data_IF_448717699279
#
_entry.id   IF_448717699279
#
_cell.length_a   1.000
_cell.length_b   1.000
_cell.length_c   1.000
_cell.angle_alpha   90.00
_cell.angle_beta   90.00
_cell.angle_gamma   90.00
#
_symmetry.space_group_name_H-M   'P 1'
#
loop_
_entity.id
_entity.type
_entity.pdbx_description
1 polymer ?
#
# COMPACT_ATOMS: atom_id res chain seq x y z
N UNK A 1 51.01 20.79 9.10
CA UNK A 1 52.22 19.90 9.19
C UNK A 1 51.64 18.88 10.59
N UNK A 2 52.27 17.87 10.20
CA UNK A 2 52.15 16.62 11.24
C UNK A 2 53.05 16.55 12.52
N UNK A 3 52.80 15.49 13.00
CA UNK A 3 53.10 13.91 12.97
C UNK A 3 52.34 13.17 13.44
N UNK A 4 52.32 11.94 13.20
CA UNK A 4 51.85 10.82 12.61
C UNK A 4 53.28 10.06 13.97
N UNK A 5 52.41 8.83 14.81
CA UNK A 5 53.45 7.69 15.13
C UNK A 5 52.70 6.26 15.37
N UNK A 6 53.12 5.60 14.28
CA UNK A 6 53.00 4.06 14.29
C UNK A 6 53.05 3.32 15.44
N UNK A 7 52.96 2.02 15.85
CA UNK A 7 53.68 1.23 16.28
C UNK A 7 52.93 0.29 16.66
N UNK A 8 53.26 -1.15 15.34
CA UNK A 8 53.44 -2.40 14.92
C UNK A 8 54.01 -3.71 17.06
N UNK A 9 53.41 -4.57 16.48
CA UNK A 9 54.19 -5.42 17.04
C UNK A 9 53.16 -7.14 17.17
N UNK A 10 53.13 -7.93 16.77
CA UNK A 10 53.68 -9.03 15.95
C UNK A 10 53.89 -10.13 17.05
N UNK A 11 53.61 -11.12 16.79
CA UNK A 11 54.30 -12.26 17.64
C UNK A 11 53.38 -13.82 18.06
N UNK A 12 53.35 -14.57 17.63
CA UNK A 12 53.70 -16.27 17.51
C UNK A 12 53.17 -17.10 18.14
N UNK A 13 52.52 -17.92 17.61
CA UNK A 13 53.18 -19.39 16.94
C UNK A 13 53.13 -20.53 18.20
N UNK A 14 52.40 -21.36 17.81
CA UNK A 14 52.78 -22.39 17.77
C UNK A 14 52.57 -23.96 18.59
N UNK A 15 51.76 -25.03 18.17
CA UNK A 15 52.39 -26.71 18.53
C UNK A 15 51.25 -27.30 19.25
N UNK A 16 50.38 -27.72 18.57
CA UNK A 16 50.91 -29.58 18.35
C UNK A 16 50.49 -30.28 19.29
N UNK A 17 49.85 -31.76 19.08
CA UNK A 17 49.89 -33.02 19.66
C UNK A 17 48.65 -33.75 19.04
N UNK A 18 49.68 -34.61 18.14
CA UNK A 18 49.07 -35.86 17.57
C UNK A 18 49.20 -37.07 18.28
N UNK A 19 48.03 -37.80 18.65
CA UNK A 19 48.08 -39.05 19.63
C UNK A 19 47.21 -40.36 18.56
N UNK A 20 47.63 -41.14 17.93
CA UNK A 20 47.26 -42.42 17.03
C UNK A 20 47.12 -43.03 18.35
N UNK A 21 46.15 -43.53 18.69
CA UNK A 21 46.36 -45.22 19.11
C UNK A 21 45.28 -46.09 18.13
N UNK A 22 45.51 -47.12 17.50
CA UNK A 22 45.00 -48.30 16.97
C UNK A 22 44.11 -49.16 17.55
N UNK A 23 43.42 -49.92 17.49
CA UNK A 23 43.21 -51.40 17.45
C UNK A 23 42.17 -52.00 16.72
N UNK A 24 42.29 -53.36 15.87
CA UNK A 24 41.72 -53.39 15.22
C UNK A 24 40.63 -54.57 15.94
N UNK A 25 39.43 -54.68 15.13
CA UNK A 25 38.90 -55.63 15.48
C UNK A 25 38.06 -56.12 13.45
N UNK A 26 38.48 -57.38 13.71
CA UNK A 26 37.70 -57.81 11.92
C UNK A 26 36.51 -58.68 12.53
N UNK A 27 35.42 -58.46 11.68
CA UNK A 27 33.95 -58.91 11.49
C UNK A 27 33.39 -58.19 9.97
N UNK A 28 33.08 -59.26 9.25
CA UNK A 28 32.62 -58.78 8.04
C UNK A 28 31.06 -58.48 7.67
N UNK A 29 31.00 -56.78 8.02
CA UNK A 29 29.81 -56.08 7.83
C UNK A 29 29.47 -55.92 6.54
N UNK A 30 28.14 -56.43 6.43
CA UNK A 30 27.58 -56.28 4.67
C UNK A 30 27.24 -55.11 4.62
N UNK A 31 27.69 -54.38 3.43
CA UNK A 31 27.50 -53.20 3.26
C UNK A 31 26.06 -52.94 2.89
N UNK A 32 25.38 -52.10 3.59
CA UNK A 32 23.94 -51.76 3.23
C UNK A 32 24.25 -50.22 2.36
N UNK A 33 23.74 -50.83 1.26
CA UNK A 33 24.12 -49.43 0.19
C UNK A 33 22.58 -48.33 0.88
N UNK A 34 23.33 -47.55 1.29
CA UNK A 34 23.04 -46.20 1.64
C UNK A 34 22.05 -45.35 0.16
N UNK A 35 20.46 -45.82 0.52
CA UNK A 35 19.85 -45.14 -0.57
C UNK A 35 19.83 -43.63 -0.18
N UNK A 36 20.50 -42.64 -0.90
CA UNK A 36 20.54 -41.68 -0.81
C UNK A 36 18.76 -40.98 -0.25
N UNK A 37 18.85 -40.34 0.71
CA UNK A 37 17.26 -39.67 1.04
C UNK A 37 16.83 -39.07 -0.70
N UNK A 38 15.33 -39.63 -0.98
CA UNK A 38 14.82 -39.64 -2.30
C UNK A 38 14.66 -37.96 -1.72
N UNK A 39 14.50 -36.82 -2.48
CA UNK A 39 13.89 -35.38 -2.70
C UNK A 39 12.67 -35.74 -2.20
N UNK A 40 12.34 -35.00 -0.95
CA UNK A 40 10.99 -34.77 -0.69
C UNK A 40 10.61 -33.87 -1.70
N UNK A 41 9.78 -34.29 -3.02
CA UNK A 41 9.07 -33.44 -3.76
C UNK A 41 8.99 -32.10 -2.88
N UNK A 42 8.71 -30.90 -3.35
CA UNK A 42 7.83 -30.09 -3.43
C UNK A 42 6.34 -30.11 -2.97
N UNK A 43 5.70 -29.78 -2.20
CA UNK A 43 4.40 -29.99 -1.82
C UNK A 43 3.88 -28.95 -3.03
N UNK A 44 3.09 -29.06 -4.19
CA UNK A 44 2.99 -28.42 -5.02
C UNK A 44 1.77 -27.75 -4.51
N UNK A 45 1.98 -26.21 -4.80
CA UNK A 45 1.39 -25.03 -4.02
C UNK A 45 -0.47 -25.59 -4.34
N UNK A 46 -1.34 -25.45 -3.65
CA UNK A 46 -2.74 -25.54 -3.98
C UNK A 46 -3.07 -25.09 -4.89
N UNK A 47 -3.62 -25.33 -5.88
CA UNK A 47 -4.30 -24.99 -6.86
C UNK A 47 -4.99 -23.35 -6.66
N UNK A 48 -5.40 -22.15 -6.98
CA UNK A 48 -6.50 -21.32 -6.60
C UNK A 48 -7.74 -21.40 -6.79
N UNK A 49 -8.19 -21.14 -5.96
CA UNK A 49 -9.99 -21.15 -5.28
C UNK A 49 -10.67 -20.21 -6.84
N UNK A 50 -11.50 -20.68 -7.13
CA UNK A 50 -12.44 -19.27 -7.90
C UNK A 50 -12.40 -18.32 -7.14
N UNK A 51 -12.16 -16.99 -8.04
CA UNK A 51 -12.45 -16.02 -7.54
C UNK A 51 -14.35 -15.94 -6.85
N UNK A 52 -14.48 -15.53 -5.85
CA UNK A 52 -16.07 -14.77 -5.43
C UNK A 52 -16.72 -14.19 -6.83
N UNK A 53 -18.05 -14.20 -6.87
CA UNK A 53 -18.45 -13.83 -7.79
C UNK A 53 -20.07 -12.32 -6.89
N UNK A 54 -19.81 -11.78 -6.99
CA UNK A 54 -20.84 -10.54 -6.20
C UNK A 54 -21.66 -9.51 -7.59
N UNK A 55 -22.11 -8.68 -7.29
CA UNK A 55 -23.10 -7.88 -7.90
C UNK A 55 -23.05 -6.25 -8.15
N UNK A 56 -21.39 -5.64 -7.70
CA UNK A 56 -21.44 -4.61 -7.32
C UNK A 56 -21.47 -4.09 -5.71
N UNK A 57 -21.16 -3.21 -5.41
CA UNK A 57 -20.76 -2.91 -3.77
C UNK A 57 -20.38 -1.39 -3.64
N UNK A 58 -20.45 -0.98 -2.51
CA UNK A 58 -20.18 0.42 -2.28
C UNK A 58 -18.90 0.17 -1.31
N UNK A 59 -18.24 -0.99 -1.34
CA UNK A 59 -17.44 -1.27 -0.29
C UNK A 59 -15.86 -1.03 -1.17
N UNK A 60 -14.87 -0.05 -0.55
CA UNK A 60 -14.14 -0.01 -1.22
C UNK A 60 -13.26 -0.92 -1.36
N UNK A 61 -12.19 -1.45 -2.65
CA UNK A 61 -11.25 -2.08 -3.22
C UNK A 61 -12.38 -3.55 -3.12
N UNK A 62 -12.93 -3.38 -3.36
CA UNK A 62 -14.31 -4.66 -3.64
C UNK A 62 -14.26 -5.13 -5.23
N UNK A 63 -13.03 -5.58 -5.58
CA UNK A 63 -12.91 -5.76 -7.46
C UNK A 63 -14.11 -6.40 -7.75
N UNK A 64 -14.54 -7.44 -7.23
CA UNK A 64 -15.38 -8.40 -7.23
C UNK A 64 -16.74 -8.35 -7.10
N UNK A 65 -17.05 -6.98 -6.53
CA UNK A 65 -18.52 -6.69 -5.79
C UNK A 65 -19.02 -7.45 -5.34
N UNK A 66 -18.62 -8.29 -4.40
CA UNK A 66 -19.53 -9.09 -3.28
C UNK A 66 -19.83 -9.00 -2.11
N UNK A 67 -19.08 -7.58 -1.37
CA UNK A 67 -19.45 -6.86 -0.95
C UNK A 67 -18.46 -7.03 0.83
N UNK A 68 -17.26 -7.50 0.68
CA UNK A 68 -15.85 -7.33 1.05
C UNK A 68 -14.80 -6.78 0.25
N UNK A 69 -14.20 -6.33 1.55
CA UNK A 69 -12.95 -5.90 1.03
C UNK A 69 -11.52 -6.63 0.27
N UNK A 70 -11.45 -6.42 -0.69
CA UNK A 70 -9.72 -7.16 -1.20
C UNK A 70 -8.98 -6.34 -0.97
N UNK A 71 -7.31 -7.13 -1.02
CA UNK A 71 -6.19 -6.84 -0.86
C UNK A 71 -5.16 -6.86 -2.21
N UNK A 72 -5.06 -5.46 -2.36
CA UNK A 72 -3.94 -5.11 -3.41
C UNK A 72 -2.48 -5.76 -2.91
N UNK A 73 -1.60 -5.85 -4.02
CA UNK A 73 -0.54 -6.42 -3.57
C UNK A 73 0.77 -6.29 -4.70
N UNK A 74 1.22 -4.78 -4.87
CA UNK A 74 2.33 -4.59 -5.90
C UNK A 74 3.29 -5.37 -5.89
N UNK A 75 4.22 -5.42 -4.91
CA UNK A 75 5.06 -6.05 -5.23
C UNK A 75 5.54 -7.79 -4.45
N UNK A 76 5.40 -8.43 -5.61
CA UNK A 76 5.28 -9.62 -5.56
C UNK A 76 6.88 -10.73 -5.39
N UNK A 77 7.54 -10.99 -4.12
CA UNK A 77 8.31 -11.82 -3.99
C UNK A 77 8.88 -12.80 -5.12
N UNK A 78 9.83 -12.81 -5.91
CA UNK A 78 10.34 -13.57 -6.75
C UNK A 78 11.22 -14.42 -6.14
N UNK A 79 11.34 -15.92 -6.91
CA UNK A 79 12.52 -16.52 -6.74
C UNK A 79 13.64 -16.31 -6.80
N UNK A 80 14.44 -15.28 -7.82
CA UNK A 80 15.67 -14.54 -7.78
C UNK A 80 15.19 -13.54 -7.69
N UNK A 81 16.33 -12.75 -6.91
CA UNK A 81 16.84 -10.76 -6.78
C UNK A 81 16.95 -10.46 -7.92
N UNK A 82 16.39 -9.34 -8.39
CA UNK A 82 15.57 -8.63 -10.15
C UNK A 82 15.28 -9.30 -11.00
N UNK A 83 14.52 -10.02 -10.29
CA UNK A 83 13.47 -10.87 -11.79
C UNK A 83 13.16 -9.85 -12.04
N UNK A 84 11.95 -9.50 -13.48
CA UNK A 84 11.42 -8.75 -13.70
C UNK A 84 9.78 -8.44 -12.53
N UNK A 85 9.37 -7.42 -12.94
CA UNK A 85 7.85 -7.10 -12.23
C UNK A 85 6.90 -8.49 -12.80
N UNK A 86 6.46 -9.11 -11.71
CA UNK A 86 5.46 -10.18 -11.65
C UNK A 86 3.91 -9.54 -11.96
N UNK A 87 3.71 -8.28 -11.81
CA UNK A 87 2.91 -7.64 -11.66
C UNK A 87 1.74 -7.71 -10.35
N UNK A 88 0.51 -7.49 -10.62
CA UNK A 88 -0.23 -7.04 -8.96
C UNK A 88 -1.04 -8.05 -9.11
N UNK A 89 -0.88 -8.31 -7.16
CA UNK A 89 -1.68 -9.46 -7.00
C UNK A 89 -2.67 -9.61 -6.28
N UNK A 90 -3.78 -9.95 -6.24
CA UNK A 90 -5.00 -9.68 -5.53
C UNK A 90 -5.58 -10.65 -4.80
N UNK A 91 -6.22 -10.70 -3.60
CA UNK A 91 -6.59 -11.44 -2.34
C UNK A 91 -7.72 -11.02 -2.04
N UNK A 92 -8.88 -11.78 -2.58
CA UNK A 92 -10.31 -11.57 -2.08
C UNK A 92 -10.77 -11.89 -1.13
N UNK A 93 -11.64 -10.90 -0.30
CA UNK A 93 -12.21 -10.77 0.56
C UNK A 93 -13.32 -11.68 1.24
N UNK A 94 -13.81 -12.23 2.29
CA UNK A 94 -14.99 -12.94 2.79
C UNK A 94 -15.61 -12.70 3.64
N UNK A 95 -16.62 -12.91 4.22
CA UNK A 95 -17.63 -12.64 5.67
C UNK A 95 -16.41 -13.36 6.55
N UNK A 96 -15.62 -14.35 6.25
CA UNK A 96 -14.11 -14.50 7.06
C UNK A 96 -12.76 -13.78 7.17
N UNK A 97 -12.86 -13.35 6.33
CA UNK A 97 -11.71 -12.03 5.69
C UNK A 97 -11.04 -12.66 4.65
N UNK A 98 -9.54 -11.98 4.62
CA UNK A 98 -8.72 -12.66 3.24
C UNK A 98 -8.71 -13.96 3.15
N UNK A 99 -8.87 -14.37 2.21
CA UNK A 99 -8.95 -15.41 1.08
C UNK A 99 -7.47 -15.89 0.62
N UNK A 100 -6.17 -16.34 1.03
CA UNK A 100 -4.71 -16.29 0.24
C UNK A 100 -4.97 -17.31 -1.06
N UNK A 101 -6.29 -18.34 -1.07
CA UNK A 101 -6.66 -19.18 -2.30
C UNK A 101 -7.17 -18.22 -3.05
N UNK A 102 -8.18 -17.27 -2.65
CA UNK A 102 -9.01 -16.83 -3.60
C UNK A 102 -8.10 -15.72 -4.10
N UNK A 103 -7.57 -15.91 -5.19
CA UNK A 103 -6.34 -14.70 -5.41
C UNK A 103 -6.25 -14.98 -7.20
N UNK A 104 -5.71 -13.82 -7.28
CA UNK A 104 -5.49 -13.11 -8.76
C UNK A 104 -4.71 -12.53 -9.05
N UNK A 105 -3.35 -13.47 -10.36
CA UNK A 105 -2.92 -12.30 -10.72
C UNK A 105 -2.66 -12.03 -12.07
N UNK A 106 -2.71 -10.67 -11.86
CA UNK A 106 -2.64 -9.25 -13.03
C UNK A 106 -1.50 -9.12 -13.75
N UNK A 107 -1.06 -10.10 -14.57
CA UNK A 107 0.45 -9.98 -15.39
C UNK A 107 0.33 -8.58 -16.52
N UNK A 108 1.63 -8.14 -16.30
CA UNK A 108 1.58 -6.88 -17.42
C UNK A 108 1.17 -7.53 -19.19
N UNK A 109 1.71 -8.62 -19.34
CA UNK A 109 1.08 -9.44 -20.76
C UNK A 109 -0.25 -9.42 -20.76
N UNK A 110 -0.97 -9.92 -19.89
CA UNK A 110 -2.28 -10.27 -20.19
C UNK A 110 -3.08 -9.01 -19.99
N UNK A 111 -2.97 -8.42 -18.65
CA UNK A 111 -3.86 -7.28 -18.45
C UNK A 111 -3.30 -5.64 -18.70
N UNK A 112 -2.23 -5.54 -19.15
CA UNK A 112 -1.78 -3.86 -19.71
C UNK A 112 -1.86 -3.61 -21.00
N UNK A 113 -2.36 -2.08 -21.18
CA UNK A 113 -2.56 -2.09 -22.67
C UNK A 113 -1.25 -2.05 -22.97
N UNK A 114 -0.57 -2.78 -24.21
CA UNK A 114 0.25 -2.65 -24.84
C UNK A 114 0.90 -1.14 -25.32
N UNK A 115 2.40 -0.94 -24.88
CA UNK A 115 2.95 0.39 -25.09
C UNK A 115 3.71 0.14 -26.33
N UNK A 116 3.89 0.86 -27.37
CA UNK A 116 4.75 0.53 -29.02
C UNK A 116 4.67 -0.89 -29.26
N UNK A 117 3.25 -1.44 -28.95
CA UNK A 117 2.76 -2.78 -29.27
C UNK A 117 3.37 -4.13 -28.21
N UNK A 118 3.79 -3.50 -27.50
CA UNK A 118 4.95 -4.94 -26.17
C UNK A 118 4.21 -4.51 -25.37
N UNK A 119 3.98 -5.46 -24.18
CA UNK A 119 3.63 -5.27 -22.67
C UNK A 119 4.71 -3.95 -22.25
N UNK A 120 4.19 -2.84 -21.20
CA UNK A 120 5.30 -2.51 -20.53
C UNK A 120 6.06 -3.49 -19.38
N UNK A 121 7.11 -2.86 -19.01
CA UNK A 121 7.49 -3.74 -17.89
C UNK A 121 7.77 -3.01 -16.79
N UNK A 122 6.78 -1.75 -16.34
CA UNK A 122 6.37 -2.14 -15.14
C UNK A 122 4.39 -1.63 -15.28
N UNK A 123 4.03 -2.21 -13.98
CA UNK A 123 2.52 -2.62 -14.36
C UNK A 123 2.41 -2.88 -13.16
N UNK A 124 2.33 -1.67 -11.70
CA UNK A 124 2.20 -1.60 -10.57
C UNK A 124 0.40 -0.52 -10.21
N UNK A 125 0.06 -1.01 -9.03
CA UNK A 125 -1.15 -0.23 -8.93
C UNK A 125 -0.96 1.12 -7.94
N UNK A 126 -1.59 2.22 -8.66
CA UNK A 126 -1.30 3.23 -8.00
C UNK A 126 -2.41 3.81 -7.20
N UNK A 127 -3.78 3.66 -7.54
CA UNK A 127 -5.53 3.84 -7.12
C UNK A 127 -6.65 2.84 -7.34
N UNK A 128 -7.13 2.67 -6.21
CA UNK A 128 -8.48 1.90 -6.64
C UNK A 128 -9.92 3.00 -6.62
N UNK A 129 -10.50 2.73 -7.13
CA UNK A 129 -11.68 3.45 -6.67
C UNK A 129 -12.69 3.07 -8.11
N UNK A 130 -14.34 3.03 -7.98
CA UNK A 130 -15.34 2.60 -9.10
C UNK A 130 -15.57 4.03 -9.92
N UNK A 131 -14.50 3.82 -10.96
CA UNK A 131 -14.21 4.78 -11.60
C UNK A 131 -15.93 5.18 -12.66
N UNK A 132 -16.05 4.02 -13.47
CA UNK A 132 -17.16 3.83 -14.41
C UNK A 132 -18.54 4.00 -13.64
N UNK A 133 -18.76 3.87 -12.37
CA UNK A 133 -19.83 3.88 -11.66
C UNK A 133 -20.74 2.41 -11.57
N UNK A 134 -20.12 1.39 -12.21
CA UNK A 134 -20.59 0.26 -11.90
C UNK A 134 -20.68 -0.81 -10.61
N UNK A 135 -20.48 -0.38 -9.87
CA UNK A 135 -20.15 -1.06 -8.66
C UNK A 135 -19.16 -1.92 -8.59
N UNK A 136 -18.44 -1.78 -9.23
CA UNK A 136 -17.14 -2.64 -9.17
C UNK A 136 -15.76 -2.17 -8.94
N UNK A 137 -14.48 -2.14 -7.85
CA UNK A 137 -13.45 -1.35 -7.64
C UNK A 137 -12.76 -1.65 -8.88
N UNK A 138 -11.94 -0.31 -9.68
CA UNK A 138 -11.07 -0.40 -10.92
C UNK A 138 -9.92 -0.09 -10.40
N UNK A 139 -8.87 -0.55 -11.30
CA UNK A 139 -7.11 0.17 -10.54
C UNK A 139 -6.91 0.79 -11.41
N UNK A 140 -6.12 1.88 -10.88
CA UNK A 140 -5.09 2.92 -12.01
C UNK A 140 -4.26 2.16 -11.46
N UNK A 141 -3.54 2.30 -13.08
CA UNK A 141 -1.79 1.68 -13.05
C UNK A 141 -1.38 2.36 -13.85
N UNK A 142 0.02 1.87 -13.02
CA UNK A 142 1.14 3.23 -13.88
C UNK A 142 1.98 2.10 -14.11
N UNK A 143 2.74 2.40 -15.47
CA UNK A 143 3.48 1.52 -16.73
C UNK A 143 4.47 2.76 -17.02
N UNK A 144 6.01 2.27 -18.25
CA UNK A 144 6.44 2.69 -18.19
C UNK A 144 6.75 2.75 -19.85
N UNK A 145 5.71 4.04 -20.47
CA UNK A 145 5.49 4.15 -21.71
C UNK A 145 7.11 4.55 -22.48
N UNK A 146 7.30 4.20 -23.91
CA UNK A 146 8.95 4.93 -24.24
C UNK A 146 8.43 6.09 -24.38
N UNK A 147 9.32 7.12 -24.18
CA UNK A 147 9.58 7.81 -24.49
C UNK A 147 11.03 8.92 -25.16
N UNK A 148 10.88 9.50 -25.81
CA UNK A 148 12.35 10.10 -26.81
C UNK A 148 12.64 11.22 -26.29
N UNK A 149 11.99 12.23 -25.53
CA UNK A 149 12.63 12.83 -24.79
C UNK A 149 11.80 14.25 -25.69
N UNK A 150 10.76 14.35 -26.37
CA UNK A 150 10.40 15.27 -27.83
C UNK A 150 9.29 15.28 -27.65
N UNK A 151 8.36 16.64 -27.32
CA UNK A 151 7.27 16.71 -27.46
C UNK A 151 6.01 16.62 -26.29
N UNK A 152 5.21 16.55 -25.80
CA UNK A 152 4.71 15.66 -24.42
C UNK A 152 4.89 14.05 -23.82
N UNK A 153 5.30 14.00 -23.07
CA UNK A 153 5.41 12.60 -22.48
C UNK A 153 3.97 12.02 -22.37
N UNK A 154 4.56 10.90 -22.87
CA UNK A 154 2.86 9.59 -22.76
C UNK A 154 2.51 9.64 -21.19
N UNK A 155 1.40 9.45 -21.39
CA UNK A 155 0.57 9.40 -19.47
C UNK A 155 0.64 8.05 -19.60
N UNK A 156 1.82 7.59 -18.15
CA UNK A 156 1.84 6.22 -17.63
C UNK A 156 0.62 5.27 -17.26
N UNK A 157 -0.71 6.03 -16.95
CA UNK A 157 -1.69 5.58 -16.26
C UNK A 157 -2.58 4.87 -17.19
N UNK A 158 -2.67 3.72 -17.06
CA UNK A 158 -3.77 3.02 -17.44
C UNK A 158 -5.39 2.52 -16.56
N UNK A 159 -6.27 2.60 -16.59
CA UNK A 159 -7.75 1.90 -16.48
C UNK A 159 -7.53 0.89 -16.45
N UNK A 160 -7.68 -0.86 -15.13
CA UNK A 160 -8.01 -1.53 -15.06
C UNK A 160 -9.68 -2.13 -14.57
N UNK A 161 -10.44 -2.05 -15.27
CA UNK A 161 -12.03 -2.28 -14.75
C UNK A 161 -12.11 -3.23 -14.07
N UNK A 162 -12.88 -3.31 -12.95
CA UNK A 162 -13.07 -4.20 -12.00
C UNK A 162 -14.72 -5.09 -13.15
N UNK A 163 -14.83 -6.28 -12.19
CA UNK A 163 -15.98 -7.59 -12.53
C UNK A 163 -16.59 -7.95 -11.53
N UNK A 164 -17.64 -8.78 -11.62
CA UNK A 164 -18.20 -9.97 -11.18
C UNK A 164 -16.96 -11.00 -11.24
N UNK A 165 -15.89 -10.75 -11.06
CA UNK A 165 -14.94 -11.75 -11.53
C UNK A 165 -13.61 -11.33 -11.32
N UNK A 166 -13.56 -10.20 -10.50
CA UNK A 166 -12.00 -9.46 -9.82
C UNK A 166 -11.77 -8.53 -11.98
N UNK A 167 -10.83 -8.21 -11.52
CA UNK A 167 -10.57 -6.96 -12.45
C UNK A 167 -10.00 -7.57 -14.02
N UNK A 168 -10.51 -7.32 -15.14
CA UNK A 168 -10.87 -8.25 -16.38
C UNK A 168 -11.00 -7.36 -17.44
N UNK A 169 -10.46 -7.95 -18.69
CA UNK A 169 -9.74 -7.36 -19.85
C UNK A 169 -8.32 -6.80 -19.64
N UNK A 170 -8.17 -5.92 -20.73
CA UNK A 170 -6.92 -5.78 -20.71
C UNK A 170 -7.41 -3.47 -20.16
N UNK A 171 -6.10 -3.22 -19.46
CA UNK A 171 -6.57 -1.83 -19.15
C UNK A 171 -6.23 -1.22 -20.29
N UNK A 172 -7.46 0.13 -20.06
CA UNK A 172 -6.96 1.21 -21.06
C UNK A 172 -6.09 2.24 -21.05
N UNK A 173 -5.72 3.13 -21.65
CA UNK A 173 -5.04 3.87 -21.44
C UNK A 173 -5.88 5.44 -20.50
N UNK A 174 -5.34 5.81 -19.85
CA UNK A 174 -6.06 6.93 -19.23
C UNK A 174 -5.85 8.18 -19.99
N UNK A 175 -6.84 8.75 -20.33
CA UNK A 175 -7.09 10.25 -21.34
C UNK A 175 -7.01 11.29 -20.39
N UNK A 176 -5.90 12.38 -20.18
CA UNK A 176 -5.64 13.36 -19.68
C UNK A 176 -5.90 14.39 -21.03
N UNK A 177 -6.96 14.95 -21.03
CA UNK A 177 -7.32 16.16 -21.71
C UNK A 177 -6.30 17.38 -22.10
N UNK A 178 -6.23 17.68 -23.18
CA UNK A 178 -5.25 18.64 -23.49
C UNK A 178 -5.27 19.99 -22.46
N UNK A 179 -6.23 20.27 -22.07
CA UNK A 179 -6.63 21.36 -21.00
C UNK A 179 -6.12 21.30 -19.60
N UNK A 180 -6.07 20.05 -19.32
CA UNK A 180 -5.31 19.50 -17.89
C UNK A 180 -4.28 19.06 -17.97
N UNK A 181 -3.33 19.15 -19.30
CA UNK A 181 -1.88 18.98 -19.11
C UNK A 181 -1.31 20.62 -18.92
N UNK A 182 -0.48 20.70 -18.01
CA UNK A 182 -0.63 22.26 -18.26
C UNK A 182 1.09 22.49 -17.73
N UNK A 183 1.58 21.28 -18.64
CA UNK A 183 3.24 21.05 -18.71
C UNK A 183 3.32 20.26 -19.85
N UNK A 184 4.72 19.47 -19.60
CA UNK A 184 5.63 18.57 -20.30
C UNK A 184 5.67 17.59 -19.80
N UNK A 185 5.71 17.60 -17.94
CA UNK A 185 5.74 16.30 -17.06
C UNK A 185 4.83 15.20 -17.09
N UNK A 186 5.46 13.78 -16.36
CA UNK A 186 4.96 12.75 -16.55
C UNK A 186 3.41 13.28 -15.42
N UNK A 187 2.17 13.07 -16.19
CA UNK A 187 0.68 12.51 -15.44
C UNK A 187 1.00 11.63 -14.54
N UNK A 188 1.00 11.80 -12.84
CA UNK A 188 1.46 10.31 -12.34
C UNK A 188 0.56 10.68 -11.09
N UNK A 189 0.39 9.82 -10.23
CA UNK A 189 0.58 9.91 -8.12
C UNK A 189 -1.41 10.14 -8.61
N UNK A 190 -2.19 9.45 -9.25
CA UNK A 190 -3.68 9.14 -8.89
C UNK A 190 -3.58 9.46 -7.67
N UNK A 191 -5.11 10.46 -7.58
CA UNK A 191 -5.88 9.77 -5.85
C UNK A 191 -7.20 10.21 -6.44
N UNK A 192 -7.84 8.75 -5.99
CA UNK A 192 -9.13 9.05 -6.25
C UNK A 192 -10.50 9.61 -5.26
N UNK A 193 -10.89 10.00 -5.35
CA UNK A 193 -12.43 11.04 -4.39
C UNK A 193 -13.35 11.60 -5.22
N UNK A 194 -14.56 11.46 -4.52
CA UNK A 194 -15.75 12.64 -5.15
C UNK A 194 -15.57 13.98 -4.68
N UNK A 195 -14.71 14.87 -5.25
CA UNK A 195 -14.12 15.82 -4.86
C UNK A 195 -15.13 17.17 -5.63
N UNK A 196 -16.00 16.63 -5.95
CA UNK A 196 -17.16 17.32 -6.57
C UNK A 196 -18.78 17.08 -6.07
N UNK A 197 -18.73 15.79 -5.05
CA UNK A 197 -19.81 15.80 -4.75
C UNK A 197 -20.99 15.26 -5.52
N UNK A 198 -20.86 14.79 -6.92
CA UNK A 198 -21.78 14.17 -7.59
C UNK A 198 -21.80 12.87 -7.44
N UNK A 199 -21.10 12.25 -6.72
CA UNK A 199 -21.41 10.74 -6.62
C UNK A 199 -20.54 9.77 -7.60
N UNK A 200 -19.81 10.32 -8.20
CA UNK A 200 -19.04 9.26 -9.23
C UNK A 200 -17.67 9.59 -8.41
N UNK A 201 -16.57 9.02 -8.49
CA UNK A 201 -15.41 9.07 -8.20
C UNK A 201 -14.35 9.37 -8.92
N UNK A 202 -13.66 10.85 -9.09
CA UNK A 202 -13.45 11.62 -9.41
C UNK A 202 -11.64 11.01 -9.68
N UNK A 203 -10.67 11.48 -10.29
CA UNK A 203 -8.87 11.83 -9.99
C UNK A 203 -8.65 12.96 -10.22
N UNK A 204 -7.64 13.43 -9.04
CA UNK A 204 -7.09 14.01 -9.10
C UNK A 204 -4.98 13.84 -9.38
N UNK A 205 -4.10 14.14 -9.97
CA UNK A 205 -2.73 13.60 -10.34
C UNK A 205 -2.22 14.76 -10.74
N UNK A 206 -0.55 14.53 -10.94
CA UNK A 206 0.33 15.55 -10.97
C UNK A 206 0.02 15.11 -12.73
N UNK A 207 0.20 16.72 -12.58
CA UNK A 207 0.34 17.19 -14.32
C UNK A 207 1.51 18.36 -14.74
N UNK A 208 2.53 19.15 -13.80
CA UNK A 208 3.44 19.79 -13.94
C UNK A 208 3.92 20.00 -12.69
N UNK A 209 4.96 20.81 -12.89
CA UNK A 209 5.59 21.40 -11.30
C UNK A 209 4.36 21.97 -11.06
N UNK A 210 4.50 21.92 -9.92
CA UNK A 210 3.27 23.04 -8.98
C UNK A 210 1.68 22.60 -9.43
N UNK A 211 1.37 22.12 -10.50
CA UNK A 211 0.10 21.82 -11.10
C UNK A 211 -0.66 20.04 -11.01
N UNK A 212 -1.58 20.49 -10.81
CA UNK A 212 -2.21 19.21 -10.19
C UNK A 212 -3.37 19.31 -11.09
N UNK A 213 -3.82 18.05 -12.64
CA UNK A 213 -5.07 17.95 -13.23
C UNK A 213 -6.76 17.72 -11.94
N UNK A 214 -7.30 17.69 -12.28
CA UNK A 214 -8.93 17.18 -12.00
C UNK A 214 -9.39 16.64 -12.98
N UNK A 215 -9.86 15.42 -12.89
CA UNK A 215 -10.39 14.75 -13.95
C UNK A 215 -11.84 14.37 -13.10
N UNK A 216 -13.18 14.49 -13.90
CA UNK A 216 -14.24 14.50 -13.11
C UNK A 216 -14.67 13.24 -13.67
N UNK A 217 -15.33 12.29 -12.85
CA UNK A 217 -15.95 11.23 -13.12
C UNK A 217 -17.36 11.64 -13.78
N UNK A 218 -18.03 10.19 -13.84
CA UNK A 218 -17.88 8.75 -13.99
C UNK A 218 -17.03 8.89 -16.07
N UNK A 219 -15.87 7.95 -15.59
CA UNK A 219 -14.46 7.20 -16.30
C UNK A 219 -15.62 6.18 -17.64
N UNK A 220 -15.37 6.87 -18.81
CA UNK A 220 -15.43 5.91 -19.83
C UNK A 220 -14.82 4.57 -20.04
N UNK A 221 -15.06 3.91 -20.47
CA UNK A 221 -14.50 2.29 -20.70
C UNK A 221 -13.31 2.28 -21.95
N UNK A 222 -13.08 3.64 -22.18
CA UNK A 222 -11.77 4.12 -23.12
C UNK A 222 -11.29 4.96 -22.02
N UNK A 223 -11.17 5.22 -21.24
CA UNK A 223 -10.12 5.48 -20.54
C UNK A 223 -10.31 7.12 -20.52
N UNK A 224 -11.67 7.51 -20.59
CA UNK A 224 -11.62 9.06 -20.76
C UNK A 224 -12.64 9.56 -19.95
N UNK A 225 -11.98 10.57 -19.02
CA UNK A 225 -12.85 11.44 -17.74
C UNK A 225 -14.35 12.12 -18.29
N UNK A 226 -15.58 12.29 -18.12
CA UNK A 226 -16.41 13.26 -18.42
C UNK A 226 -16.17 14.36 -18.57
N UNK A 227 -15.20 14.69 -17.65
CA UNK A 227 -14.91 16.52 -18.28
C UNK A 227 -13.22 16.75 -17.38
N UNK A 228 -12.63 17.48 -17.48
CA UNK A 228 -11.31 18.18 -17.03
C UNK A 228 -12.20 19.65 -15.93
N UNK A 229 -12.04 19.06 -14.69
CA UNK A 229 -12.69 20.36 -13.75
C UNK A 229 -11.25 21.58 -13.81
N UNK A 230 -11.56 22.61 -13.13
CA UNK A 230 -10.60 23.50 -13.33
C UNK A 230 -8.95 22.62 -12.57
N UNK A 231 -8.42 23.83 -12.60
CA UNK A 231 -6.85 23.13 -12.10
C UNK A 231 -6.76 23.55 -10.35
N UNK A 232 -6.44 22.28 -9.90
CA UNK A 232 -6.31 22.38 -8.30
C UNK A 232 -5.21 23.18 -7.90
N UNK A 233 -5.24 24.37 -7.17
CA UNK A 233 -4.51 25.00 -6.45
C UNK A 233 -3.72 23.98 -5.47
N UNK A 234 -2.02 24.22 -5.62
CA UNK A 234 -1.62 23.32 -5.04
C UNK A 234 -0.23 24.64 -4.50
N UNK A 235 0.06 23.85 -3.27
CA UNK A 235 1.30 24.36 -2.52
C UNK A 235 2.67 23.36 -2.76
N UNK A 236 1.89 22.07 -3.75
CA UNK A 236 3.30 21.13 -3.91
C UNK A 236 2.57 20.43 -5.19
N UNK A 237 3.34 18.92 -4.95
CA UNK A 237 3.15 18.64 -6.75
C UNK A 237 2.73 17.07 -6.53
N UNK A 238 2.59 16.56 -5.19
CA UNK A 238 2.20 15.22 -4.76
C UNK A 238 0.87 15.36 -4.00
N UNK A 239 0.00 14.77 -5.04
CA UNK A 239 -1.04 14.80 -4.37
C UNK A 239 -1.21 13.39 -3.44
N UNK A 240 -1.88 13.05 -2.17
CA UNK A 240 -1.87 11.65 -1.76
C UNK A 240 -2.64 11.47 -0.91
N UNK A 241 -2.99 10.34 -1.16
CA UNK A 241 -4.13 9.51 -0.49
C UNK A 241 -3.98 8.78 0.70
N UNK A 242 -5.42 8.31 0.97
CA UNK A 242 -6.55 8.01 0.57
C UNK A 242 -6.81 9.96 0.52
N UNK A 243 -8.18 10.29 -0.63
CA UNK A 243 -9.54 11.64 -0.30
C UNK A 243 -10.10 10.88 0.86
N UNK A 244 -10.60 12.00 1.83
CA UNK A 244 -11.78 12.15 2.73
C UNK A 244 -12.49 13.40 2.68
N UNK A 245 -13.89 13.46 2.93
CA UNK A 245 -14.55 14.50 3.05
C UNK A 245 -14.39 14.56 5.00
N UNK A 246 -12.92 15.79 5.37
CA UNK A 246 -12.10 15.51 6.24
C UNK A 246 -13.09 16.71 7.12
N UNK A 247 -14.02 17.52 6.57
CA UNK A 247 -15.24 18.10 6.97
C UNK A 247 -16.48 17.99 7.37
N UNK A 248 -16.80 16.95 6.22
CA UNK A 248 -18.67 16.15 7.03
C UNK A 248 -19.16 17.23 5.72
N UNK A 249 -18.88 17.97 4.71
CA UNK A 249 -19.60 19.15 3.87
C UNK A 249 -19.86 18.34 2.60
N UNK A 250 -19.56 17.31 2.57
CA UNK A 250 -20.20 16.02 1.82
C UNK A 250 -19.11 16.11 0.05
N UNK A 251 -17.91 17.04 0.18
CA UNK A 251 -16.78 16.39 -0.70
C UNK A 251 -16.11 16.22 -0.31
N UNK A 252 -14.94 15.11 -1.05
CA UNK A 252 -13.74 14.73 -0.95
C UNK A 252 -12.63 15.89 -0.03
N UNK A 253 -11.85 16.12 0.44
CA UNK A 253 -11.05 16.74 0.27
C UNK A 253 -9.77 15.83 0.58
N UNK A 254 -8.56 16.82 -0.03
CA UNK A 254 -6.92 15.87 -0.78
C UNK A 254 -5.54 16.51 0.07
N UNK A 255 -5.16 16.19 0.06
CA UNK A 255 -3.82 15.94 0.99
C UNK A 255 -2.81 16.17 -0.39
N UNK A 256 -1.83 17.49 -0.56
CA UNK A 256 -0.97 17.21 -1.12
C UNK A 256 0.19 17.68 -0.57
N UNK A 257 1.38 17.25 -0.93
CA UNK A 257 2.64 17.46 -0.47
C UNK A 257 3.71 17.67 -1.56
N UNK A 258 4.77 18.82 -0.85
CA UNK A 258 6.29 18.39 -1.67
C UNK A 258 6.31 17.53 -2.80
N UNK A 259 6.89 17.71 -3.60
CA UNK A 259 7.58 16.33 -4.32
C UNK A 259 8.61 15.70 -3.84
N UNK A 260 9.85 16.70 -2.99
CA UNK A 260 11.00 16.22 -2.97
C UNK A 260 11.04 16.74 -0.49
N UNK A 261 11.52 15.39 -0.51
CA UNK A 261 12.24 15.35 0.91
C UNK A 261 10.59 15.47 2.19
N UNK A 262 11.14 15.82 3.71
CA UNK A 262 10.07 15.57 4.43
C UNK A 262 9.84 17.12 4.19
N UNK A 263 8.71 17.58 3.42
CA UNK A 263 8.00 19.08 3.00
C UNK A 263 6.86 18.86 4.21
N UNK A 264 6.23 20.21 4.13
CA UNK A 264 5.11 20.16 4.82
C UNK A 264 3.88 19.89 3.59
N UNK A 265 2.66 19.71 3.76
CA UNK A 265 1.51 19.15 3.38
C UNK A 265 0.87 20.41 3.45
N UNK A 266 -0.31 20.42 2.18
CA UNK A 266 -1.34 21.37 2.51
C UNK A 266 -3.40 20.36 2.11
N UNK A 267 -3.90 20.95 2.64
CA UNK A 267 -5.23 20.10 2.70
C UNK A 267 -6.24 21.00 1.39
N UNK A 268 -6.59 20.13 0.34
CA UNK A 268 -7.32 21.35 -0.47
C UNK A 268 -8.70 20.47 -0.29
N UNK A 269 -9.44 21.75 0.14
CA UNK A 269 -11.01 20.94 -0.15
C UNK A 269 -11.61 20.91 -1.04
N UNK A 270 -12.26 19.56 -1.25
CA UNK A 270 -13.59 19.36 -2.15
C UNK A 270 -14.61 20.92 -2.14
N UNK A 271 -15.20 20.60 -3.01
CA UNK A 271 -16.35 21.86 -3.12
C UNK A 271 -16.99 21.49 -4.65
N UNK A 272 -18.44 22.53 -5.15
CA UNK A 272 -19.17 22.50 -6.15
C UNK A 272 -18.43 22.25 -8.08
N UNK A 273 -17.15 22.73 -7.53
CA UNK A 273 -16.08 22.80 -9.00
C UNK A 273 -14.51 21.98 -8.40
N UNK A 274 -15.33 21.24 -7.34
CA UNK A 274 -13.85 19.93 -7.53
C UNK A 274 -12.86 21.22 -6.26
N UNK A 275 -11.60 20.12 -6.39
CA UNK A 275 -11.14 20.44 -5.23
C UNK A 275 -10.04 21.80 -5.22
N UNK A 276 -10.81 22.76 -5.23
CA UNK A 276 -10.35 24.46 -5.49
C UNK A 276 -10.12 25.28 -4.19
N UNK A 277 -10.75 24.63 -3.14
CA UNK A 277 -10.49 25.30 -1.93
C UNK A 277 -8.94 25.13 -1.32
N UNK A 278 -8.07 26.20 -0.92
CA UNK A 278 -6.57 26.02 0.10
C UNK A 278 -7.27 25.84 1.33
N UNK A 279 -7.19 24.86 2.18
CA UNK A 279 -7.45 24.37 3.58
C UNK A 279 -5.76 24.94 4.48
N UNK A 280 -5.99 24.25 5.15
CA UNK A 280 -4.69 23.98 6.60
C UNK A 280 -3.34 23.50 5.83
N UNK A 281 -2.63 24.12 6.28
CA UNK A 281 -1.13 23.85 5.98
C UNK A 281 -1.08 22.47 7.19
N UNK A 282 -0.44 21.68 6.78
CA UNK A 282 -0.28 20.35 7.71
C UNK A 282 1.89 20.45 8.27
N UNK A 283 2.26 19.96 8.84
CA UNK A 283 3.47 20.01 9.32
C UNK A 283 4.43 19.60 8.34
N UNK A 284 5.70 19.50 8.54
CA UNK A 284 6.64 18.84 7.84
C UNK A 284 6.81 17.30 8.30
N UNK A 285 6.49 16.06 7.38
CA UNK A 285 6.47 14.71 7.84
C UNK A 285 6.82 13.78 6.41
N UNK A 286 6.96 12.56 7.16
CA UNK A 286 7.26 11.75 6.36
C UNK A 286 5.80 10.86 5.29
N UNK A 287 5.04 10.82 6.13
CA UNK A 287 3.51 10.23 6.01
C UNK A 287 2.47 10.77 6.67
N UNK A 288 1.51 11.07 5.86
CA UNK A 288 0.28 11.45 6.30
C UNK A 288 -1.26 10.62 6.58
N UNK A 289 -1.63 10.58 8.26
CA UNK A 289 -2.81 9.43 7.78
C UNK A 289 -4.19 10.50 8.71
N UNK A 290 -5.53 10.25 7.62
CA UNK A 290 -6.29 10.98 8.13
C UNK A 290 -7.20 9.79 8.94
N UNK A 291 -8.07 10.54 10.11
CA UNK A 291 -8.73 9.51 11.14
C UNK A 291 -9.59 10.55 11.88
N UNK A 292 -10.87 10.07 12.25
CA UNK A 292 -11.56 10.72 13.78
C UNK A 292 -10.48 10.04 14.66
N UNK A 293 -9.63 10.64 15.34
CA UNK A 293 -8.87 10.32 16.49
C UNK A 293 -9.55 10.70 17.64
N UNK A 294 -10.10 11.73 17.65
CA UNK A 294 -11.86 12.14 19.04
C UNK A 294 -11.00 13.43 19.39
N UNK A 295 -10.75 14.38 18.76
CA UNK A 295 -11.21 15.73 19.04
C UNK A 295 -11.75 16.73 17.73
N UNK A 296 -13.44 16.92 18.23
CA UNK A 296 -14.20 17.28 17.45
C UNK A 296 -15.25 16.95 16.79
N UNK A 297 -15.37 16.94 15.52
CA UNK A 297 -16.51 16.31 14.93
C UNK A 297 -15.83 15.81 13.06
N UNK A 298 -15.06 16.74 12.82
CA UNK A 298 -14.31 16.68 11.94
C UNK A 298 -13.13 15.74 11.65
N UNK A 299 -12.58 15.32 10.74
CA UNK A 299 -11.70 14.46 11.00
C UNK A 299 -10.07 15.10 11.38
N UNK A 300 -9.11 14.08 11.87
CA UNK A 300 -7.90 14.87 12.28
C UNK A 300 -6.68 14.58 11.09
N UNK A 301 -5.80 14.78 11.25
CA UNK A 301 -4.62 14.36 10.63
C UNK A 301 -3.54 13.94 11.28
N UNK A 302 -2.77 13.09 10.93
CA UNK A 302 -1.32 12.50 11.93
C UNK A 302 -0.40 12.66 11.28
N UNK A 303 0.86 13.37 11.13
CA UNK A 303 2.01 13.49 10.29
C UNK A 303 3.01 12.82 11.14
N UNK A 304 3.50 11.91 10.35
CA UNK A 304 4.47 11.26 10.98
C UNK A 304 6.22 11.44 10.59
N UNK A 305 6.87 11.43 11.46
CA UNK A 305 8.50 11.73 11.10
C UNK A 305 8.82 10.80 11.89
N UNK A 306 10.95 10.76 11.80
CA UNK A 306 11.49 9.87 12.76
C UNK A 306 11.50 10.29 14.30
N UNK A 307 11.21 11.77 14.18
CA UNK A 307 11.04 12.55 15.95
C UNK A 307 9.88 12.22 16.45
N UNK A 308 8.47 12.16 15.96
CA UNK A 308 7.52 11.85 16.47
C UNK A 308 6.22 12.19 15.59
N UNK A 309 4.77 11.78 16.06
CA UNK A 309 3.87 12.02 15.33
C UNK A 309 3.12 13.51 16.17
N UNK A 310 3.24 15.05 15.19
CA UNK A 310 2.27 15.51 14.61
C UNK A 310 0.94 15.45 14.63
N UNK A 311 -0.16 15.81 15.80
CA UNK A 311 -1.56 16.18 15.42
C UNK A 311 -2.23 17.34 15.11
N UNK A 312 -2.95 17.14 13.72
CA UNK A 312 -3.89 18.32 13.84
C UNK A 312 -5.59 17.74 14.19
N UNK A 313 -6.69 18.07 14.95
CA UNK A 313 -7.28 18.23 15.43
C UNK A 313 -8.49 18.76 14.60
N UNK A 314 -9.45 18.37 14.33
CA UNK A 314 -10.79 19.18 13.70
C UNK A 314 -10.44 19.78 12.83
N UNK A 315 -10.02 18.97 11.19
CA UNK A 315 -9.62 19.85 10.30
C UNK A 315 -11.08 20.67 9.33
N UNK A 316 -11.27 22.25 9.50
CA UNK A 316 -9.80 22.35 9.13
C UNK A 316 -9.06 23.36 10.00
N UNK A 317 -9.69 23.44 10.76
CA UNK A 317 -9.80 24.28 12.55
C UNK A 317 -8.18 23.48 12.58
N UNK A 318 -8.12 22.90 12.68
CA UNK A 318 -6.49 22.24 13.40
C UNK A 318 -5.96 22.41 14.52
N UNK A 319 -6.94 22.30 15.18
CA UNK A 319 -5.70 22.46 16.72
C UNK A 319 -4.40 21.72 16.88
N UNK A 320 -3.99 22.05 17.68
CA UNK A 320 -2.31 21.25 17.59
C UNK A 320 -2.22 19.97 19.15
N UNK A 321 -1.60 19.19 18.39
CA UNK A 321 -0.88 18.08 19.33
C UNK A 321 0.41 17.26 18.88
N UNK A 322 0.45 16.63 19.69
CA UNK A 322 1.59 15.57 19.76
C UNK A 322 1.66 14.61 19.88
N UNK A 323 2.58 13.25 19.31
CA UNK A 323 2.06 11.73 20.11
C UNK A 323 3.59 11.71 20.29
N UNK A 324 4.41 11.48 21.35
CA UNK A 324 5.65 11.44 21.57
C UNK A 324 6.46 10.24 20.97
N UNK A 325 6.14 9.65 20.24
CA UNK A 325 6.54 8.01 19.37
C UNK A 325 6.33 8.27 18.19
N UNK A 326 8.19 7.83 17.91
CA UNK A 326 8.39 8.18 16.36
C UNK A 326 7.45 7.07 15.67
N UNK A 327 7.14 7.71 14.17
CA UNK A 327 6.36 6.50 13.29
C UNK A 327 6.83 7.28 11.81
N UNK A 328 7.73 6.80 11.27
CA UNK A 328 7.60 7.56 9.73
C UNK A 328 6.60 7.31 8.51
N UNK A 329 5.77 5.81 9.01
CA UNK A 329 4.47 5.55 8.36
C UNK A 329 3.54 5.44 8.91
N UNK A 330 2.81 5.99 8.46
CA UNK A 330 1.19 5.71 9.31
C UNK A 330 0.07 5.52 8.63
N UNK A 331 -1.03 4.80 9.37
CA UNK A 331 -2.39 4.43 8.83
C UNK A 331 -3.54 4.51 9.99
N UNK A 332 -4.30 4.51 9.71
CA UNK A 332 -5.64 5.00 10.68
C UNK A 332 -6.75 4.17 10.65
N UNK A 333 -7.64 3.32 11.28
CA UNK A 333 -8.64 2.81 11.07
C UNK A 333 -9.36 2.47 12.42
N UNK A 334 -10.76 2.00 12.73
CA UNK A 334 -11.23 1.83 14.02
C UNK A 334 -11.40 0.46 14.01
N UNK A 335 -10.40 0.23 14.82
CA UNK A 335 -9.92 -1.74 14.86
C UNK A 335 -10.88 -2.07 16.27
N UNK A 336 -11.67 -0.96 17.03
CA UNK A 336 -12.48 -1.70 18.22
C UNK A 336 -13.72 -1.19 18.20
N UNK A 337 -14.03 -0.83 17.00
CA UNK A 337 -15.72 -0.56 16.68
C UNK A 337 -15.91 0.68 17.62
N UNK A 338 -15.50 1.31 18.63
CA UNK A 338 -15.65 2.57 19.46
C UNK A 338 -15.87 3.77 18.62
N UNK A 339 -16.13 3.44 17.11
CA UNK A 339 -16.30 4.95 16.24
C UNK A 339 -15.09 5.75 16.52
N UNK A 340 -13.91 5.91 17.20
CA UNK A 340 -12.74 6.93 17.14
C UNK A 340 -11.77 5.66 16.09
N UNK A 341 -11.49 6.49 15.50
CA UNK A 341 -10.04 6.11 14.59
C UNK A 341 -8.77 5.69 15.81
N UNK A 342 -8.12 3.95 15.61
CA UNK A 342 -6.87 4.27 15.82
C UNK A 342 -6.10 4.65 14.92
N UNK A 343 -4.70 5.03 15.86
CA UNK A 343 -3.18 5.44 14.45
C UNK A 343 -2.99 4.28 14.69
N UNK A 344 -2.11 3.99 13.53
CA UNK A 344 -1.06 2.73 13.14
C UNK A 344 -0.38 3.40 13.09
N UNK A 345 1.80 3.57 13.61
CA UNK A 345 2.73 3.64 13.58
C UNK A 345 3.59 2.74 13.10
N UNK A 346 4.31 2.92 12.04
CA UNK A 346 5.34 1.71 11.79
C UNK A 346 6.78 2.75 11.82
N UNK A 347 7.95 1.34 11.58
CA UNK A 347 9.29 2.32 12.13
C UNK A 347 10.43 1.70 12.39
N UNK A 348 10.77 1.42 13.63
CA UNK A 348 11.17 0.50 14.43
C UNK A 348 10.54 -0.42 15.06
N UNK A 349 9.01 -0.76 14.57
CA UNK A 349 7.92 -1.96 14.83
C UNK A 349 6.59 -1.17 14.84
N UNK A 350 5.57 -1.91 14.72
CA UNK A 350 4.57 -1.85 14.72
C UNK A 350 3.86 -1.58 15.87
N UNK A 351 3.12 -0.38 15.87
CA UNK A 351 2.35 0.07 17.15
C UNK A 351 0.92 0.75 16.82
N UNK A 352 -0.18 0.14 17.18
CA UNK A 352 -1.40 0.78 17.66
C UNK A 352 -2.02 1.60 18.67
N UNK A 353 -2.11 2.91 18.49
CA UNK A 353 -2.44 3.96 19.32
C UNK A 353 -3.90 4.04 19.47
N UNK A 354 -4.23 3.40 20.46
CA UNK A 354 -6.15 3.62 21.00
C UNK A 354 -6.27 5.00 20.75
N UNK A 355 -7.39 5.55 19.57
CA UNK A 355 -7.89 6.37 19.84
C UNK A 355 -8.79 6.82 21.31
N UNK A 356 -9.46 8.22 21.49
CA UNK A 356 -9.72 8.54 22.41
C UNK A 356 -9.93 9.76 22.37
N UNK A 357 -11.18 10.40 23.26
CA UNK A 357 -11.83 12.02 23.25
C UNK A 357 -10.52 12.99 23.33
N UNK A 358 -9.52 12.54 23.55
CA UNK A 358 -8.67 13.92 23.86
C UNK A 358 -7.77 13.63 22.87
N UNK A 359 -7.81 13.21 21.99
CA UNK A 359 -7.10 12.29 20.27
C UNK A 359 -5.78 10.70 21.17
N UNK A 360 -5.13 10.42 20.21
CA UNK A 360 -4.33 9.10 20.66
C UNK A 360 -3.67 9.15 21.79
N UNK A 361 -3.12 8.23 22.14
CA UNK A 361 -2.66 8.00 23.21
C UNK A 361 -1.33 6.73 23.29
N UNK A 362 -0.11 7.29 23.21
CA UNK A 362 0.87 6.14 23.49
C UNK A 362 0.71 5.36 25.03
N UNK A 363 -0.07 5.71 25.40
CA UNK A 363 -0.45 4.63 26.63
C UNK A 363 -1.30 3.83 26.24
N UNK A 364 -1.35 3.09 26.89
CA UNK A 364 -2.11 1.56 26.01
C UNK A 364 -2.08 1.42 24.68
N UNK A 365 -0.69 1.43 24.36
CA UNK A 365 -0.52 1.36 22.85
C UNK A 365 -0.11 -0.53 22.20
N UNK A 366 -0.41 -0.89 21.91
CA UNK A 366 -0.81 -2.03 21.40
C UNK A 366 0.85 -2.39 20.22
N UNK A 367 1.73 -3.02 21.09
CA UNK A 367 2.80 -3.28 20.44
C UNK A 367 2.67 -5.06 19.42
N UNK A 368 2.41 -4.62 18.07
CA UNK A 368 1.98 -5.95 17.04
C UNK A 368 3.22 -6.50 16.89
N UNK A 369 3.57 -7.86 16.90
CA UNK A 369 4.99 -8.63 16.68
C UNK A 369 4.67 -9.29 15.81
N UNK A 370 4.81 -9.46 14.39
CA UNK A 370 4.88 -10.14 13.31
C UNK A 370 5.49 -11.58 13.95
N UNK A 371 4.93 -13.20 13.60
CA UNK A 371 5.54 -14.52 14.02
C UNK A 371 6.89 -14.41 13.49
N UNK A 372 7.29 -13.67 11.87
CA UNK A 372 8.25 -13.85 11.03
C UNK A 372 9.14 -12.47 11.01
N UNK A 373 10.78 -12.67 11.41
CA UNK A 373 11.38 -11.66 11.58
C UNK A 373 11.93 -11.28 10.67
N UNK A 374 12.40 -10.19 10.46
CA UNK A 374 12.44 -9.09 9.36
C UNK A 374 12.08 -7.91 9.41
N UNK A 375 12.06 -7.38 7.81
CA UNK A 375 11.39 -6.04 8.10
C UNK A 375 9.98 -5.70 8.08
N UNK A 376 9.21 -5.21 8.71
CA UNK A 376 8.14 -5.57 8.81
C UNK A 376 7.28 -3.78 8.08
N UNK A 377 6.54 -3.85 7.71
CA UNK A 377 5.76 -2.46 7.27
C UNK A 377 3.87 -2.64 7.00
N UNK A 378 3.26 -1.98 7.65
CA UNK A 378 1.79 -2.17 7.29
C UNK A 378 1.78 -1.96 6.02
N UNK A 379 0.33 -2.63 5.46
CA UNK A 379 0.06 -2.64 4.01
C UNK A 379 -1.46 -2.33 3.75
N UNK A 380 -2.24 -2.40 5.04
CA UNK A 380 -3.43 -1.99 4.56
C UNK A 380 -4.18 -1.89 6.06
N UNK A 381 -5.34 -1.40 6.58
CA UNK A 381 -5.84 -1.08 7.38
C UNK A 381 -7.41 -0.97 7.00
N UNK A 382 -8.14 -2.04 6.98
CA UNK A 382 -9.59 -1.64 7.14
C UNK A 382 -10.29 -2.94 7.23
N UNK A 383 -11.62 -3.28 7.54
CA UNK A 383 -12.67 -4.44 7.62
C UNK A 383 -12.30 -5.22 6.04
N UNK A 384 -11.83 -6.28 6.51
CA UNK A 384 -11.65 -7.48 5.36
C UNK A 384 -12.94 -8.88 5.41
N UNK A 385 -13.48 -8.98 6.73
CA UNK A 385 -14.61 -9.80 7.12
C UNK A 385 -16.05 -9.19 7.31
N UNK A 386 -15.95 -7.88 7.14
CA UNK A 386 -17.46 -7.48 7.13
C UNK A 386 -17.87 -7.21 8.37
N UNK A 387 -17.21 -7.50 9.46
CA UNK A 387 -17.44 -7.82 10.95
C UNK A 387 -17.84 -6.31 11.61
N UNK A 388 -17.28 -5.17 10.91
CA UNK A 388 -17.49 -3.45 11.57
C UNK A 388 -16.34 -3.05 12.39
N UNK A 389 -15.18 -4.29 12.06
CA UNK A 389 -14.00 -3.80 13.01
C UNK A 389 -13.04 -3.45 11.88
N UNK A 390 -12.01 -2.65 11.50
CA UNK A 390 -10.94 -2.93 10.95
C UNK A 390 -10.14 -4.01 11.49
N UNK A 391 -9.10 -4.52 10.38
CA UNK A 391 -8.37 -5.45 10.51
C UNK A 391 -6.95 -4.74 10.05
N UNK A 392 -5.35 -4.95 10.51
CA UNK A 392 -4.78 -4.71 10.34
C UNK A 392 -3.71 -5.55 9.65
N UNK A 393 -3.46 -5.18 8.28
CA UNK A 393 -2.41 -6.27 7.08
C UNK A 393 -0.85 -5.84 7.38
N UNK A 394 0.34 -6.89 7.61
CA UNK A 394 1.49 -6.28 7.86
C UNK A 394 2.23 -7.24 6.82
N UNK A 395 3.21 -6.84 6.05
CA UNK A 395 4.20 -7.64 5.28
C UNK A 395 5.64 -7.52 5.96
N UNK A 396 6.20 -8.89 6.34
CA UNK A 396 7.31 -8.74 6.76
C UNK A 396 8.07 -9.73 5.46
N UNK A 397 9.35 -8.44 5.48
CA UNK A 397 10.47 -8.58 4.26
C UNK A 397 11.64 -9.90 5.19
N UNK A 398 12.07 -10.75 4.58
CA UNK A 398 13.40 -11.60 4.71
C UNK A 398 14.37 -11.22 3.83
N UNK A 399 15.02 -10.68 3.13
CA UNK A 399 15.58 -10.60 2.55
C UNK A 399 14.62 -9.95 0.70
N UNK A 400 15.46 -10.29 -0.10
CA UNK A 400 14.48 -9.70 -1.48
C UNK A 400 13.25 -10.75 -2.20
N UNK A 401 14.16 -11.94 -1.50
CA UNK A 401 13.46 -13.18 -2.05
C UNK A 401 12.36 -13.76 -1.23
N UNK A 402 11.92 -13.44 0.54
CA UNK A 402 10.90 -13.59 0.85
C UNK A 402 10.43 -12.85 1.60
N UNK A 403 8.36 -13.15 1.61
CA UNK A 403 8.06 -12.32 2.58
C UNK A 403 6.70 -13.28 3.74
N UNK A 404 6.25 -12.21 3.54
CA UNK A 404 5.29 -12.87 4.91
C UNK A 404 4.13 -11.91 5.04
N UNK A 405 3.00 -11.99 4.88
CA UNK A 405 1.42 -11.52 4.79
C UNK A 405 1.27 -12.00 6.05
N UNK A 406 0.42 -11.46 6.95
CA UNK A 406 -0.01 -11.57 8.52
C UNK A 406 -1.23 -10.74 8.75
N UNK A 407 -2.26 -11.22 8.65
CA UNK A 407 -3.84 -10.23 8.93
C UNK A 407 -4.42 -10.07 10.27
N UNK A 408 -3.77 -9.46 10.94
CA UNK A 408 -5.06 -9.54 12.73
C UNK A 408 -5.97 -8.82 12.46
N UNK A 409 -6.58 -9.27 13.43
CA UNK A 409 -8.10 -8.75 12.81
C UNK A 409 -8.08 -7.75 14.28
N UNK A 410 -9.52 -6.84 14.05
CA UNK A 410 -9.85 -5.74 14.86
C UNK A 410 -10.21 -7.06 16.17
N UNK A 411 -10.63 -5.90 17.03
CA UNK A 411 -10.56 -6.61 18.61
C UNK A 411 -11.32 -5.59 19.37
N UNK A 412 -12.39 -5.73 20.04
CA UNK A 412 -13.24 -4.59 20.86
C UNK A 412 -12.57 -4.75 22.35
N UNK A 413 -11.76 -5.63 22.60
CA UNK A 413 -10.65 -5.75 23.97
C UNK A 413 -9.12 -5.25 23.69
N UNK A 414 -9.04 -5.80 22.89
CA UNK A 414 -7.39 -5.25 22.61
C UNK A 414 -7.04 -5.00 21.28
N UNK A 415 -7.57 -4.16 20.50
CA UNK A 415 -7.25 -3.41 19.27
C UNK A 415 -7.44 -4.12 18.03
N UNK A 416 -6.33 -5.05 17.96
CA UNK A 416 -5.89 -6.15 17.02
C UNK A 416 -5.34 -7.41 17.90
N UNK A 417 -5.91 -8.31 17.47
CA UNK A 417 -5.39 -9.66 17.68
C UNK A 417 -3.48 -9.85 17.48
N UNK A 418 -3.61 -10.25 19.20
CA UNK A 418 -1.86 -10.92 19.17
C UNK A 418 -1.34 -12.18 17.96
N UNK A 419 -2.54 -12.75 17.62
CA UNK A 419 -2.05 -13.67 16.73
C UNK A 419 -2.63 -13.58 15.50
N UNK A 420 -1.95 -13.97 13.92
CA UNK A 420 -2.84 -13.17 12.73
C UNK A 420 -3.69 -14.36 12.37
N UNK A 421 -4.76 -13.96 12.11
CA UNK A 421 -6.34 -14.97 11.96
C UNK A 421 -5.36 -15.77 10.26
N UNK A 422 -4.46 -14.85 9.51
CA UNK A 422 -4.49 -15.08 7.92
C UNK A 422 -2.82 -15.30 8.07
N UNK A 423 -2.34 -16.21 7.22
CA UNK A 423 -0.75 -16.09 6.91
C UNK A 423 -0.38 -16.55 5.96
N UNK A 424 0.14 -15.60 4.77
CA UNK A 424 0.65 -16.11 3.36
C UNK A 424 2.03 -15.93 2.70
N UNK A 425 2.55 -16.13 1.92
CA UNK A 425 3.47 -15.54 0.85
C UNK A 425 3.01 -14.83 -0.01
N UNK A 426 3.76 -13.55 -1.04
CA UNK A 426 3.10 -13.54 -2.30
C UNK A 426 4.02 -14.22 -3.39
N UNK A 427 5.11 -14.98 -2.78
CA UNK A 427 5.40 -16.05 -3.75
C UNK A 427 4.28 -16.93 -3.98
N UNK A 428 2.94 -17.32 -3.48
CA UNK A 428 2.16 -18.10 -3.81
C UNK A 428 1.50 -17.46 -5.29
N UNK A 429 1.04 -16.30 -5.58
CA UNK A 429 1.07 -16.48 -6.84
C UNK A 429 1.87 -16.88 -7.97
N UNK A 430 3.18 -16.61 -8.12
CA UNK A 430 4.08 -17.53 -8.83
C UNK A 430 3.79 -18.86 -8.50
N UNK A 431 3.27 -19.37 -7.91
CA UNK A 431 3.67 -21.04 -7.92
C UNK A 431 2.70 -21.50 -9.04
N UNK A 432 2.94 -22.48 -9.96
CA UNK A 432 2.42 -22.97 -11.08
C UNK A 432 1.85 -23.60 -10.57
#
# INVERSE_FOLDING_TARGET
>A
MPPRRSTTLAGTAAAGCLLLLTACGHGPAHAAKDAAPTPVGAAEAPAPLPVPRGGGSEVPDDFNGDGHRDLVLDTLVTAESHADDAGIGIVYGSSRGLVPGARQLLTPEKYAAPVGGRPPAVFEAEASCDLDGDGFTDLVVTTDPPYDGRGRPPVPLQLLFGSPSGPAGRAVPLVVPDRARYGNDWPERPVCGDFDGDGAADLVLHASTGRLSHLRGPFTRKGAPREAGPPVPSAGEAPTGPAADVNHDGYDDLVVRASAGPGGATLVLGGPDGPTRTGVTLPAGDDVALGAFGRGKALDAAVGSPGGIAMRYDLPTAARGSLGTPGSMLDAADFDGDGLSELVSSGSGVRVHPGRAAGPTARGAVAVRPATTGTTRVLAAGDFDGDGLADLVLRTHRGDTQDTVEVHRGSAEDLVTARAAVTFSTSQFLAP
#
